data_IF_319109269074
#
_entry.id   IF_319109269074
#
_cell.length_a   1.000
_cell.length_b   1.000
_cell.length_c   1.000
_cell.angle_alpha   90.00
_cell.angle_beta   90.00
_cell.angle_gamma   90.00
#
_symmetry.space_group_name_H-M   'P 1'
#
loop_
_entity.id
_entity.type
_entity.pdbx_description
1 polymer ?
#
# COMPACT_ATOMS: atom_id res chain seq x y z
N UNK A 1 20.18 -1.39 -17.43
CA UNK A 1 20.43 -2.60 -18.28
C UNK A 1 19.30 -2.81 -17.77
N UNK A 2 17.97 -2.31 -18.49
CA UNK A 2 16.43 -2.91 -18.76
C UNK A 2 16.26 -4.54 -18.78
N UNK A 3 16.51 -5.16 -17.60
CA UNK A 3 16.05 -6.66 -18.02
C UNK A 3 14.82 -6.76 -17.78
N UNK A 4 13.93 -7.09 -19.48
CA UNK A 4 13.17 -7.48 -19.88
C UNK A 4 12.40 -8.60 -18.83
N UNK A 5 11.85 -8.77 -17.57
CA UNK A 5 11.59 -10.06 -16.92
C UNK A 5 10.84 -11.00 -18.32
N UNK A 6 11.34 -11.95 -17.98
CA UNK A 6 10.54 -13.05 -18.67
C UNK A 6 9.14 -13.86 -17.53
N UNK A 7 7.88 -13.71 -18.64
CA UNK A 7 6.84 -14.69 -17.65
C UNK A 7 7.45 -16.24 -18.15
N UNK A 8 6.85 -16.50 -17.08
CA UNK A 8 7.49 -18.17 -16.67
C UNK A 8 6.44 -19.07 -16.94
N UNK A 9 6.17 -20.13 -17.82
CA UNK A 9 5.11 -21.10 -18.21
C UNK A 9 5.51 -22.35 -17.13
N UNK A 10 4.28 -22.83 -16.32
CA UNK A 10 4.09 -24.02 -15.90
C UNK A 10 3.13 -24.63 -16.26
N UNK A 11 3.96 -26.01 -16.79
CA UNK A 11 3.31 -27.23 -17.06
C UNK A 11 2.55 -27.88 -15.86
N UNK A 12 1.23 -28.30 -15.65
CA UNK A 12 0.65 -29.28 -15.09
C UNK A 12 0.09 -28.50 -13.87
N UNK A 13 -0.47 -27.34 -14.42
CA UNK A 13 -0.81 -26.00 -13.59
C UNK A 13 -1.88 -26.72 -12.14
N UNK A 14 -2.85 -27.62 -12.72
CA UNK A 14 -3.79 -28.21 -11.37
C UNK A 14 -3.13 -28.82 -10.68
N UNK A 15 -2.19 -29.75 -10.68
CA UNK A 15 -1.05 -30.37 -9.84
C UNK A 15 0.05 -29.90 -9.20
N UNK A 16 0.51 -28.52 -9.12
CA UNK A 16 1.74 -27.92 -8.79
C UNK A 16 1.28 -26.80 -8.05
N UNK A 17 1.37 -26.69 -6.78
CA UNK A 17 1.33 -25.27 -5.71
C UNK A 17 2.70 -24.97 -5.51
N UNK A 18 2.83 -23.61 -6.17
CA UNK A 18 4.21 -22.62 -5.46
C UNK A 18 4.73 -22.31 -3.99
N UNK A 19 5.29 -22.06 -3.77
CA UNK A 19 5.30 -21.57 -2.22
C UNK A 19 4.57 -20.49 -2.23
N UNK A 20 3.89 -20.10 -0.96
CA UNK A 20 3.33 -18.87 -0.91
C UNK A 20 1.95 -19.18 -1.33
N UNK A 21 1.25 -20.24 -2.14
CA UNK A 21 0.60 -20.40 -2.94
C UNK A 21 -1.09 -19.49 -1.96
N UNK A 22 -1.36 -19.47 -0.74
CA UNK A 22 -2.15 -19.12 0.19
C UNK A 22 -1.95 -17.51 -0.24
N UNK A 23 -1.47 -17.07 0.38
CA UNK A 23 -1.06 -15.28 0.14
C UNK A 23 -0.75 -15.09 -1.05
N UNK A 24 -0.46 -15.16 -1.95
CA UNK A 24 0.96 -14.83 -3.44
C UNK A 24 -0.33 -15.40 -4.30
N UNK A 25 -0.82 -14.76 -5.43
CA UNK A 25 -1.83 -14.92 -6.68
C UNK A 25 -0.65 -15.39 -8.12
N UNK A 26 -0.04 -16.56 -7.50
CA UNK A 26 0.85 -16.27 -8.95
C UNK A 26 0.12 -17.09 -10.34
N UNK A 27 -1.41 -17.10 -10.59
CA UNK A 27 -2.13 -16.63 -11.77
C UNK A 27 -1.61 -15.18 -12.38
N UNK A 28 -1.03 -14.01 -11.85
CA UNK A 28 -0.59 -13.09 -12.38
C UNK A 28 0.86 -12.84 -12.71
N UNK A 29 1.61 -13.84 -12.36
CA UNK A 29 3.29 -13.60 -12.74
C UNK A 29 3.37 -14.84 -13.65
N UNK A 30 2.52 -15.95 -14.08
CA UNK A 30 3.02 -16.92 -14.21
C UNK A 30 1.55 -17.40 -15.08
N UNK A 31 2.09 -18.17 -16.22
CA UNK A 31 1.17 -18.92 -17.29
C UNK A 31 1.09 -20.03 -16.51
N UNK A 32 -0.36 -21.10 -16.56
CA UNK A 32 -0.36 -21.92 -16.02
C UNK A 32 -1.00 -22.76 -17.32
N UNK A 33 -0.39 -23.74 -17.79
CA UNK A 33 -0.88 -24.75 -18.78
C UNK A 33 -1.34 -25.93 -18.23
N UNK A 34 -1.95 -26.93 -18.60
CA UNK A 34 -2.45 -28.49 -18.58
C UNK A 34 -1.52 -29.24 -19.21
N UNK A 35 -0.86 -30.09 -18.63
CA UNK A 35 -0.23 -30.94 -19.63
C UNK A 35 -0.18 -31.44 -20.91
N UNK A 36 -1.77 -31.52 -20.78
CA UNK A 36 -2.58 -32.30 -22.11
C UNK A 36 -2.15 -30.97 -23.24
N UNK A 37 -2.64 -29.87 -23.05
CA UNK A 37 -2.64 -28.47 -24.06
C UNK A 37 -1.41 -28.09 -24.23
N UNK A 38 0.03 -28.92 -23.92
CA UNK A 38 0.97 -28.31 -24.43
C UNK A 38 1.34 -28.17 -26.12
N UNK A 39 0.89 -28.75 -26.71
CA UNK A 39 0.64 -29.10 -28.33
C UNK A 39 -0.13 -27.58 -28.53
N UNK A 40 -0.70 -26.97 -28.06
CA UNK A 40 -1.48 -25.72 -28.31
C UNK A 40 -0.59 -24.48 -27.56
N UNK A 41 0.24 -24.59 -27.18
CA UNK A 41 1.13 -23.84 -26.34
C UNK A 41 1.55 -22.20 -26.95
N UNK A 42 2.15 -22.97 -28.44
CA UNK A 42 2.32 -21.83 -29.15
C UNK A 42 1.62 -20.33 -29.49
N UNK A 43 -0.15 -21.37 -29.72
CA UNK A 43 -0.95 -20.81 -30.44
C UNK A 43 -1.61 -19.58 -28.89
N UNK A 44 -1.42 -20.32 -27.82
CA UNK A 44 -2.22 -19.70 -26.20
C UNK A 44 -0.79 -18.63 -25.99
N UNK A 45 0.46 -18.77 -26.89
CA UNK A 45 1.00 -17.42 -25.97
C UNK A 45 1.10 -16.69 -26.65
N UNK A 46 0.81 -16.87 -27.98
CA UNK A 46 0.63 -15.27 -29.11
C UNK A 46 -0.92 -14.98 -28.72
N UNK A 47 -1.35 -15.30 -28.37
CA UNK A 47 -3.36 -15.13 -28.48
C UNK A 47 -3.02 -13.49 -27.28
N UNK A 48 -1.72 -13.72 -26.41
CA UNK A 48 -1.58 -13.34 -25.02
C UNK A 48 -1.09 -11.68 -25.61
N UNK A 49 -1.92 -10.08 -25.68
CA UNK A 49 -1.50 -8.91 -25.82
C UNK A 49 -0.70 -8.74 -25.29
N UNK A 50 0.38 -7.58 -25.64
CA UNK A 50 1.34 -7.14 -25.16
C UNK A 50 1.17 -6.23 -23.79
N UNK A 51 -0.23 -5.75 -23.60
CA UNK A 51 -0.70 -5.05 -22.46
C UNK A 51 -0.61 -6.37 -21.20
N UNK A 52 -1.38 -7.08 -21.76
CA UNK A 52 -1.49 -8.20 -20.49
C UNK A 52 0.42 -8.56 -19.76
N UNK A 53 1.12 -8.95 -21.22
CA UNK A 53 2.33 -8.95 -21.27
C UNK A 53 3.46 -8.07 -20.00
N UNK A 54 3.09 -7.16 -20.13
CA UNK A 54 3.55 -5.89 -19.32
C UNK A 54 2.87 -5.68 -17.71
N UNK A 55 1.62 -6.21 -17.84
CA UNK A 55 1.10 -6.65 -16.47
C UNK A 55 1.70 -7.74 -15.60
N UNK A 56 1.84 -9.11 -16.61
CA UNK A 56 2.89 -10.05 -16.08
C UNK A 56 4.03 -9.67 -15.46
N UNK A 57 4.89 -9.37 -16.75
CA UNK A 57 6.32 -8.99 -15.78
C UNK A 57 6.12 -7.75 -14.96
N UNK A 58 5.38 -6.76 -14.53
CA UNK A 58 5.65 -6.02 -13.46
C UNK A 58 4.91 -6.88 -12.23
N UNK A 59 4.07 -7.62 -12.20
CA UNK A 59 3.59 -8.15 -11.51
C UNK A 59 5.11 -8.98 -11.02
N UNK A 60 5.93 -10.27 -11.96
CA UNK A 60 6.54 -10.99 -11.98
C UNK A 60 7.51 -10.04 -10.64
N UNK A 61 7.95 -8.79 -11.02
CA UNK A 61 8.91 -7.82 -10.69
C UNK A 61 9.01 -7.56 -9.41
N UNK A 62 7.63 -7.47 -8.90
CA UNK A 62 7.29 -6.91 -7.39
C UNK A 62 7.39 -8.08 -6.61
N UNK A 63 6.69 -9.44 -7.04
CA UNK A 63 6.78 -10.46 -6.00
C UNK A 63 8.66 -10.84 -6.31
N UNK A 64 9.35 -11.21 -7.60
CA UNK A 64 10.51 -11.29 -7.02
C UNK A 64 11.47 -10.23 -6.04
N UNK A 65 11.37 -8.98 -6.19
CA UNK A 65 11.91 -7.83 -5.62
C UNK A 65 11.70 -8.36 -4.21
N UNK A 66 10.53 -8.60 -3.49
CA UNK A 66 9.84 -8.33 -2.46
C UNK A 66 9.62 -9.71 -1.55
N UNK A 67 9.82 -10.24 -2.21
CA UNK A 67 9.59 -12.01 -1.81
C UNK A 67 10.79 -13.12 -1.93
N UNK A 68 11.21 -13.22 -2.92
CA UNK A 68 12.14 -14.14 -3.41
C UNK A 68 13.79 -13.95 -3.44
N UNK A 69 14.06 -12.61 -3.68
CA UNK A 69 15.16 -11.79 -4.35
C UNK A 69 16.39 -12.24 -3.71
N UNK A 70 16.44 -12.16 -2.32
CA UNK A 70 17.31 -12.67 -1.08
C UNK A 70 16.69 -13.54 -0.21
N UNK A 71 17.69 -14.08 0.45
CA UNK A 71 17.34 -14.97 1.41
C UNK A 71 16.85 -14.11 2.40
N UNK A 72 17.43 -12.51 2.97
CA UNK A 72 17.00 -12.40 3.86
C UNK A 72 15.41 -11.59 3.53
N UNK A 73 14.39 -11.17 2.58
CA UNK A 73 13.46 -11.57 1.97
C UNK A 73 12.48 -12.31 1.96
N UNK A 74 13.13 -14.17 1.76
CA UNK A 74 12.27 -14.68 1.93
C UNK A 74 12.17 -15.70 3.98
N UNK A 75 13.00 -15.14 4.07
CA UNK A 75 13.00 -15.43 5.57
C UNK A 75 11.54 -13.93 6.18
N UNK A 76 11.47 -13.07 5.42
CA UNK A 76 10.72 -11.77 6.41
C UNK A 76 9.34 -12.30 5.41
N UNK A 77 9.37 -12.90 4.42
CA UNK A 77 8.21 -13.79 4.05
C UNK A 77 7.76 -14.60 4.33
N UNK A 78 8.13 -15.49 5.15
CA UNK A 78 8.21 -16.44 6.15
C UNK A 78 7.28 -15.89 7.10
N UNK A 79 8.27 -15.48 8.01
CA UNK A 79 7.65 -14.91 9.35
C UNK A 79 6.43 -13.93 8.97
N UNK A 80 6.11 -13.05 7.83
CA UNK A 80 4.97 -12.50 7.78
C UNK A 80 3.97 -13.45 7.42
N UNK A 81 3.92 -14.25 7.17
CA UNK A 81 2.98 -15.67 6.37
C UNK A 81 2.48 -16.26 7.77
N UNK A 82 3.61 -16.75 8.44
CA UNK A 82 3.17 -16.85 10.07
C UNK A 82 1.95 -15.83 10.59
N UNK A 83 2.48 -14.61 10.40
CA UNK A 83 1.80 -13.24 11.89
C UNK A 83 0.55 -13.65 10.82
N UNK A 84 0.22 -13.36 9.81
CA UNK A 84 -1.09 -13.39 8.61
C UNK A 84 -2.06 -15.05 9.28
N UNK A 85 -1.26 -16.02 9.26
CA UNK A 85 -1.92 -17.26 9.80
C UNK A 85 -1.98 -17.11 11.31
N UNK A 86 -1.40 -16.26 12.14
CA UNK A 86 -1.86 -15.90 13.49
C UNK A 86 -2.59 -14.80 13.76
N UNK A 87 -3.33 -14.26 12.69
CA UNK A 87 -3.93 -12.98 13.09
C UNK A 87 -2.89 -11.71 14.22
N UNK A 88 -1.32 -11.91 14.09
CA UNK A 88 -0.48 -10.37 14.48
C UNK A 88 -0.29 -9.68 13.45
N UNK A 89 -0.71 -8.47 13.56
CA UNK A 89 -0.58 -7.38 13.01
C UNK A 89 1.18 -7.29 12.58
N UNK A 90 1.77 -6.67 11.12
CA UNK A 90 3.22 -6.47 10.84
C UNK A 90 3.69 -5.09 12.09
N UNK A 91 5.10 -4.85 12.04
CA UNK A 91 5.14 -3.95 12.80
C UNK A 91 4.86 -2.44 12.18
N UNK A 92 4.63 -1.87 13.02
CA UNK A 92 4.41 0.09 12.00
C UNK A 92 5.96 0.36 11.89
N UNK A 93 5.59 1.23 10.80
CA UNK A 93 6.94 1.70 9.72
C UNK A 93 7.38 2.43 11.10
N UNK A 94 8.90 2.76 10.77
CA UNK A 94 9.32 3.70 11.17
C UNK A 94 9.26 5.38 10.90
N UNK A 95 9.21 5.84 11.88
CA UNK A 95 8.19 7.49 11.82
C UNK A 95 9.88 8.21 11.48
N UNK A 96 9.40 8.76 10.88
CA UNK A 96 11.23 9.31 10.07
C UNK A 96 10.90 11.17 9.91
N UNK A 97 11.52 11.93 10.74
CA UNK A 97 11.35 12.66 11.01
C UNK A 97 11.26 13.72 9.35
N UNK A 98 10.27 14.46 9.23
CA UNK A 98 9.95 14.82 7.82
C UNK A 98 11.86 16.15 7.72
N UNK A 99 12.35 15.88 6.78
CA UNK A 99 13.15 17.22 6.26
C UNK A 99 12.78 18.02 5.94
N UNK A 100 12.87 19.36 6.61
CA UNK A 100 12.16 20.64 6.41
C UNK A 100 13.39 21.02 5.24
N UNK A 101 12.83 21.08 3.28
CA UNK A 101 12.74 21.50 2.97
C UNK A 101 13.35 23.38 2.59
N UNK A 102 12.60 24.16 3.68
CA UNK A 102 12.86 25.27 4.08
C UNK A 102 14.20 25.29 5.23
N UNK A 103 14.71 26.98 4.83
CA UNK A 103 15.76 26.88 5.43
C UNK A 103 15.17 27.84 6.75
N UNK A 104 16.23 28.25 7.80
CA UNK A 104 15.90 28.74 9.57
C UNK A 104 14.74 30.22 9.30
N UNK A 105 15.22 30.64 7.79
CA UNK A 105 14.44 32.09 7.74
C UNK A 105 13.55 32.37 6.50
N UNK A 106 13.16 31.49 6.90
CA UNK A 106 11.76 30.64 5.87
C UNK A 106 10.37 31.06 6.80
N UNK A 107 10.00 32.39 6.37
CA UNK A 107 8.85 32.74 7.03
C UNK A 107 7.35 32.63 5.72
N UNK A 108 6.76 31.76 6.39
CA UNK A 108 5.68 31.51 5.67
C UNK A 108 4.51 32.70 5.42
N UNK A 109 3.84 32.78 3.91
CA UNK A 109 3.12 34.31 3.81
C UNK A 109 2.08 33.70 4.68
N UNK A 110 1.87 34.62 5.57
CA UNK A 110 0.67 34.81 6.66
C UNK A 110 -0.51 35.45 5.71
N UNK A 111 -1.07 35.15 5.63
CA UNK A 111 -2.64 36.12 5.30
C UNK A 111 -3.37 36.70 5.94
N UNK A 112 -2.56 38.31 6.37
CA UNK A 112 -3.60 38.46 7.57
C UNK A 112 -4.80 38.71 7.28
N UNK A 113 -5.75 38.15 8.23
CA UNK A 113 -6.93 38.57 8.46
C UNK A 113 -6.90 39.46 8.66
N UNK A 114 -7.83 40.16 7.89
CA UNK A 114 -8.52 41.73 9.22
C UNK A 114 -9.70 41.39 9.62
N UNK A 115 -9.48 42.03 10.82
CA UNK A 115 -10.03 41.25 12.23
C UNK A 115 -11.72 42.05 12.37
N UNK A 116 -12.67 41.49 11.20
CA UNK A 116 -13.83 41.83 10.85
C UNK A 116 -14.26 40.01 11.15
N UNK A 117 -14.02 39.81 12.08
CA UNK A 117 -14.51 38.33 12.65
C UNK A 117 -16.54 38.57 12.82
N UNK A 118 -16.96 37.97 11.39
CA UNK A 118 -18.09 38.08 11.88
C UNK A 118 -18.40 37.17 12.69
N UNK A 119 -19.48 37.24 13.97
CA UNK A 119 -19.10 36.43 15.40
C UNK A 119 -19.46 34.75 14.75
N UNK A 120 -19.93 34.79 13.76
CA UNK A 120 -20.34 33.39 13.32
C UNK A 120 -19.20 32.21 12.86
N UNK A 121 -18.05 33.03 12.41
CA UNK A 121 -16.96 32.37 12.15
C UNK A 121 -16.11 32.50 13.41
N UNK A 122 -16.05 32.54 14.51
CA UNK A 122 -15.46 32.80 15.58
C UNK A 122 -14.88 31.17 16.11
N UNK A 123 -14.08 30.90 15.26
CA UNK A 123 -13.71 29.36 15.54
C UNK A 123 -12.84 28.92 16.72
N UNK A 124 -13.30 30.02 17.66
CA UNK A 124 -12.78 29.26 19.39
C UNK A 124 -11.52 30.26 19.58
N UNK A 125 -10.91 29.18 20.69
CA UNK A 125 -9.17 29.68 21.26
C UNK A 125 -8.40 28.58 20.36
N UNK A 126 -6.90 29.16 20.00
CA UNK A 126 -6.47 28.46 19.14
C UNK A 126 -6.24 27.19 19.22
N UNK A 127 -6.26 25.89 19.12
CA UNK A 127 -6.49 24.63 19.99
C UNK A 127 -4.76 24.28 19.63
N UNK A 128 -4.39 23.49 20.57
CA UNK A 128 -2.82 22.79 20.44
C UNK A 128 -2.51 22.08 19.16
N UNK A 129 -1.42 22.18 19.11
CA UNK A 129 -0.49 21.44 17.93
C UNK A 129 -1.61 19.78 18.10
N UNK A 130 -1.93 19.08 16.77
CA UNK A 130 -2.72 17.90 17.07
C UNK A 130 -2.06 17.15 16.68
N UNK A 131 -1.94 15.77 17.00
CA UNK A 131 -0.84 15.17 16.70
C UNK A 131 -1.90 14.30 15.38
N UNK A 132 -0.77 13.59 14.70
CA UNK A 132 -1.36 12.87 13.69
C UNK A 132 -1.99 11.61 14.10
N UNK A 133 -3.12 11.19 13.67
CA UNK A 133 -4.27 9.96 13.96
C UNK A 133 -3.12 8.76 13.95
N UNK A 134 -2.83 8.21 15.35
CA UNK A 134 -2.07 7.00 15.31
C UNK A 134 -2.43 5.67 14.83
N UNK A 135 -2.21 4.84 14.48
CA UNK A 135 -2.60 4.01 13.74
C UNK A 135 -3.95 2.86 13.96
N UNK A 136 -4.88 3.40 13.03
CA UNK A 136 -6.44 2.83 13.21
C UNK A 136 -6.58 1.89 12.80
N UNK A 137 -6.14 0.79 11.89
CA UNK A 137 -6.40 -0.20 11.03
C UNK A 137 -5.39 -1.37 11.48
N UNK A 138 -4.74 -1.41 12.66
CA UNK A 138 -3.68 -2.87 12.77
C UNK A 138 -4.37 -4.56 12.50
N UNK A 139 -5.83 -4.33 13.50
CA UNK A 139 -6.35 -5.89 13.02
C UNK A 139 -7.39 -5.69 12.17
N UNK A 140 -7.52 -4.69 11.41
CA UNK A 140 -8.72 -5.22 10.36
C UNK A 140 -7.94 -4.80 8.96
N UNK A 141 -6.86 -4.58 9.17
CA UNK A 141 -6.20 -3.64 7.71
C UNK A 141 -5.79 -5.47 7.34
N UNK A 142 -4.90 -6.59 7.55
CA UNK A 142 -4.71 -7.47 6.98
C UNK A 142 -6.02 -8.65 6.66
N UNK A 143 -7.35 -8.55 7.14
CA UNK A 143 -8.72 -8.67 7.53
C UNK A 143 -9.08 -8.48 6.15
N UNK A 144 -9.26 -6.81 5.92
CA UNK A 144 -9.66 -6.37 5.04
C UNK A 144 -9.33 -6.63 3.55
N UNK A 145 -8.19 -6.05 3.41
CA UNK A 145 -7.48 -6.07 2.23
C UNK A 145 -5.59 -6.82 2.48
N UNK A 146 -5.92 -7.93 2.47
CA UNK A 146 -4.72 -8.76 3.29
C UNK A 146 -4.29 -9.01 1.17
N UNK A 147 -5.37 -8.99 0.68
CA UNK A 147 -4.66 -9.98 -0.70
C UNK A 147 -3.99 -8.37 -1.54
N UNK A 148 -4.66 -7.34 -1.29
CA UNK A 148 -3.98 -6.37 -1.62
C UNK A 148 -2.56 -6.05 -0.84
N UNK A 149 -2.40 -6.33 -0.22
CA UNK A 149 -1.07 -6.22 1.32
C UNK A 149 -0.08 -7.08 0.57
N UNK A 150 -0.07 -8.55 0.04
CA UNK A 150 0.59 -9.38 -0.61
C UNK A 150 0.83 -9.16 -2.20
N UNK A 151 -0.20 -9.09 -3.01
CA UNK A 151 -0.21 -9.05 -4.12
C UNK A 151 -0.60 -7.31 -5.27
N UNK A 152 -1.15 -6.72 -4.58
CA UNK A 152 -0.70 -5.34 -5.23
C UNK A 152 0.08 -3.90 -4.69
N UNK A 153 0.50 -4.00 -3.18
CA UNK A 153 1.25 -3.22 -2.74
C UNK A 153 2.74 -3.90 -2.80
N UNK A 154 2.74 -5.46 -2.49
CA UNK A 154 3.62 -6.00 -2.26
C UNK A 154 4.41 -5.61 -0.92
N UNK A 155 3.65 -5.36 0.00
CA UNK A 155 4.38 -4.90 1.50
C UNK A 155 3.77 -5.04 2.95
N UNK A 156 3.43 -6.82 3.14
CA UNK A 156 3.23 -7.46 4.39
C UNK A 156 3.99 -7.42 4.99
N UNK A 157 4.79 -6.70 5.45
CA UNK A 157 5.82 -6.42 6.27
C UNK A 157 5.96 -5.36 7.46
N UNK A 158 5.31 -4.54 6.89
CA UNK A 158 4.95 -3.06 7.45
C UNK A 158 3.33 -2.65 7.59
N UNK A 159 3.39 -1.51 9.23
CA UNK A 159 1.79 -1.70 8.93
C UNK A 159 2.30 0.08 8.88
N UNK A 160 1.49 1.01 8.40
CA UNK A 160 1.34 2.29 7.67
C UNK A 160 0.12 2.82 8.46
N UNK A 161 0.62 4.58 9.17
CA UNK A 161 -0.88 4.87 10.04
C UNK A 161 -1.79 5.50 8.88
N UNK A 162 -1.45 5.36 8.02
CA UNK A 162 -2.56 5.95 6.81
C UNK A 162 -2.54 5.26 5.29
N UNK A 163 -3.13 4.94 4.58
CA UNK A 163 -2.93 4.40 2.91
C UNK A 163 -3.66 5.30 2.34
N UNK A 164 -2.95 5.35 1.43
CA UNK A 164 -4.08 5.83 0.31
C UNK A 164 -5.06 5.36 -0.69
N UNK A 165 -5.57 4.09 -0.02
CA UNK A 165 -6.38 3.15 -0.53
C UNK A 165 -7.24 3.02 0.72
N UNK A 166 -6.83 3.30 1.59
CA UNK A 166 -8.30 3.40 3.26
C UNK A 166 -9.36 3.71 2.54
N UNK A 167 -10.52 2.99 3.04
CA UNK A 167 -12.00 3.26 2.81
C UNK A 167 -11.96 4.57 3.50
N UNK A 168 -12.62 5.21 2.55
CA UNK A 168 -13.70 6.38 3.03
C UNK A 168 -14.52 6.52 3.59
N UNK A 169 -14.97 7.23 4.43
CA UNK A 169 -15.92 7.35 5.68
C UNK A 169 -17.18 7.78 4.25
N UNK A 170 -18.52 7.87 4.37
CA UNK A 170 -19.40 8.61 3.78
C UNK A 170 -19.04 9.81 4.06
N UNK A 171 -20.07 10.70 3.75
CA UNK A 171 -19.96 12.44 4.33
C UNK A 171 -21.02 12.65 5.16
N UNK A 172 -21.61 11.79 5.43
CA UNK A 172 -22.79 11.81 6.41
C UNK A 172 -22.13 11.44 7.93
N UNK A 173 -20.67 10.73 7.47
CA UNK A 173 -20.19 10.12 8.86
C UNK A 173 -19.73 11.27 9.20
N UNK A 174 -19.71 11.68 10.85
CA UNK A 174 -19.01 12.91 11.40
C UNK A 174 -17.41 12.71 11.46
N UNK A 175 -16.55 13.73 10.87
CA UNK A 175 -15.76 13.19 10.97
C UNK A 175 -15.11 13.46 12.75
N UNK A 176 -13.89 12.49 12.52
CA UNK A 176 -13.08 12.20 14.23
C UNK A 176 -12.63 13.54 13.74
N UNK A 177 -13.22 14.32 14.70
CA UNK A 177 -13.01 15.86 15.25
C UNK A 177 -14.16 17.29 14.84
N UNK A 178 -14.73 16.90 13.83
CA UNK A 178 -15.97 17.51 13.03
C UNK A 178 -16.89 18.34 13.10
N UNK A 179 -17.26 17.95 15.28
CA UNK A 179 -17.80 18.96 16.30
C UNK A 179 -16.83 20.25 16.67
N UNK A 180 -15.29 20.20 16.22
CA UNK A 180 -14.71 21.65 16.57
C UNK A 180 -13.97 21.94 15.10
N UNK A 181 -14.66 22.83 14.19
CA UNK A 181 -14.04 23.32 13.04
C UNK A 181 -12.83 23.45 12.72
N UNK A 182 -12.56 23.28 11.48
CA UNK A 182 -11.54 22.33 10.72
C UNK A 182 -10.47 24.06 10.52
N UNK A 183 -9.49 23.83 11.24
CA UNK A 183 -8.38 25.04 11.56
C UNK A 183 -7.23 24.17 11.00
N UNK A 184 -6.05 24.90 9.82
CA UNK A 184 -5.19 24.87 9.24
C UNK A 184 -3.98 24.08 10.55
N UNK A 185 -3.36 22.87 9.85
CA UNK A 185 -2.56 22.12 11.07
C UNK A 185 -1.11 23.39 11.20
N UNK A 186 -1.09 23.83 12.42
CA UNK A 186 0.55 24.15 12.68
C UNK A 186 0.38 25.74 11.80
N UNK A 187 -1.19 26.65 11.88
CA UNK A 187 -1.76 27.53 11.46
C UNK A 187 -1.34 28.26 9.98
N UNK A 188 -1.40 26.93 9.43
CA UNK A 188 -0.99 26.49 7.76
C UNK A 188 0.41 26.55 7.47
N UNK A 189 1.34 26.41 8.24
CA UNK A 189 2.85 26.43 8.22
C UNK A 189 2.95 24.70 7.35
N UNK A 190 2.14 24.10 7.50
CA UNK A 190 1.92 22.85 6.85
C UNK A 190 2.31 22.54 5.11
N UNK A 191 3.33 22.42 5.13
CA UNK A 191 3.68 22.14 3.49
C UNK A 191 5.14 21.10 3.73
#
# INVERSE_FOLDING_TARGET
>A
MYCFGAIPVILGGDQIKLAYDEVIQWKRVAIFLTKTRVTELHFLLRAIPDEDILLYRRQGRIIWERYLASVQSTLDTIVALLRERLGIPPLPADSVAAVSIFNDTFQPIQIQTGGDVEQEESLGPLEPPYNSPGFRRNYSLPLTQGHELWNDWGDPFRLYPALPTDPILSSDAKFIGSGRGFRPIGQGQGG
#
